data_IF_945063085235
#
_entry.id   IF_945063085235
#
_cell.length_a   1.000
_cell.length_b   1.000
_cell.length_c   1.000
_cell.angle_alpha   90.00
_cell.angle_beta   90.00
_cell.angle_gamma   90.00
#
_symmetry.space_group_name_H-M   'P 1'
#
loop_
_entity.id
_entity.type
_entity.pdbx_description
1 polymer ?
#
# COMPACT_ATOMS: atom_id res chain seq x y z
N UNK A 1 -9.26 -5.48 -17.83
CA UNK A 1 -10.27 -5.44 -16.82
C UNK A 1 -11.15 -4.05 -16.64
N UNK A 2 -12.66 -4.80 -17.28
CA UNK A 2 -13.14 -3.37 -17.13
C UNK A 2 -14.36 -3.31 -16.28
N UNK A 3 -14.67 -2.00 -15.66
CA UNK A 3 -15.55 -1.65 -14.94
C UNK A 3 -16.29 -1.00 -14.97
N UNK A 4 -18.02 -1.23 -14.72
CA UNK A 4 -19.31 -0.32 -15.31
C UNK A 4 -19.85 0.42 -14.08
N UNK A 5 -20.64 1.55 -14.18
CA UNK A 5 -21.90 1.86 -13.57
C UNK A 5 -22.68 2.12 -14.69
N UNK A 6 -24.01 2.59 -14.36
CA UNK A 6 -25.23 2.16 -14.60
C UNK A 6 -24.95 3.51 -16.15
N UNK A 7 -23.66 4.29 -16.35
CA UNK A 7 -23.50 5.29 -17.52
C UNK A 7 -22.38 4.56 -17.99
N UNK A 8 -21.82 4.17 -17.09
CA UNK A 8 -20.44 4.37 -17.88
C UNK A 8 -19.10 2.92 -17.89
N UNK A 9 -18.50 2.83 -18.41
CA UNK A 9 -17.22 2.04 -18.38
C UNK A 9 -16.17 2.48 -18.33
N UNK A 10 -15.18 2.13 -17.06
CA UNK A 10 -14.03 2.55 -16.94
C UNK A 10 -13.07 1.31 -16.45
N UNK A 11 -11.32 1.61 -16.88
CA UNK A 11 -10.83 1.34 -16.21
C UNK A 11 -9.49 1.48 -16.17
N UNK A 12 -9.64 1.57 -14.53
CA UNK A 12 -8.04 2.65 -14.28
C UNK A 12 -7.53 1.62 -13.37
N UNK A 13 -6.55 1.46 -13.64
CA UNK A 13 -5.42 0.63 -12.58
C UNK A 13 -4.63 1.20 -12.58
N UNK A 14 -3.86 1.55 -11.35
CA UNK A 14 -2.70 2.10 -10.63
C UNK A 14 -1.83 1.03 -9.56
N UNK A 15 -0.64 1.54 -9.99
CA UNK A 15 0.80 0.48 -9.26
C UNK A 15 0.68 1.46 -7.47
N UNK A 16 0.90 0.76 -6.82
CA UNK A 16 1.57 1.72 -5.18
C UNK A 16 2.06 0.82 -4.67
N UNK A 17 3.20 1.50 -3.94
CA UNK A 17 4.18 1.07 -3.49
C UNK A 17 4.42 1.69 -1.54
N UNK A 18 3.88 0.90 -1.01
CA UNK A 18 3.86 1.47 0.23
C UNK A 18 5.36 0.91 1.28
N UNK A 19 5.91 1.51 1.61
CA UNK A 19 7.63 1.52 2.62
C UNK A 19 7.58 1.35 3.93
N UNK A 20 8.06 0.20 4.48
CA UNK A 20 8.14 0.47 6.06
C UNK A 20 9.06 1.84 6.57
N UNK A 21 9.36 2.52 7.25
CA UNK A 21 9.92 3.66 7.78
C UNK A 21 11.71 2.92 7.62
N UNK A 22 12.02 3.54 7.12
CA UNK A 22 13.83 3.58 7.32
C UNK A 22 13.65 1.80 6.47
N UNK A 23 13.25 1.29 5.90
CA UNK A 23 13.04 -0.31 5.50
C UNK A 23 13.41 -1.39 6.05
N UNK A 24 12.86 -0.72 7.37
CA UNK A 24 12.43 -1.94 8.37
C UNK A 24 12.12 -3.70 8.05
N UNK A 25 12.66 -3.97 8.22
CA UNK A 25 12.81 -5.30 7.70
C UNK A 25 11.45 -6.32 8.79
N UNK A 26 10.14 -5.90 8.93
CA UNK A 26 9.28 -6.02 9.12
C UNK A 26 8.05 -7.03 8.96
N UNK A 27 7.76 -7.52 7.65
CA UNK A 27 6.47 -7.98 6.47
C UNK A 27 6.93 -9.59 6.37
N UNK A 28 6.34 -10.30 6.76
CA UNK A 28 6.52 -11.80 6.35
C UNK A 28 4.96 -12.29 5.72
N UNK A 29 4.96 -13.43 5.37
CA UNK A 29 3.74 -13.22 4.32
C UNK A 29 2.51 -13.61 5.50
N UNK A 30 2.91 -13.85 6.54
CA UNK A 30 1.73 -13.64 7.58
C UNK A 30 1.31 -12.47 8.18
N UNK A 31 2.10 -11.51 8.32
CA UNK A 31 1.73 -10.08 8.07
C UNK A 31 1.15 -9.26 7.01
N UNK A 32 1.96 -9.56 5.82
CA UNK A 32 1.30 -9.18 4.37
C UNK A 32 0.21 -9.87 4.07
N UNK A 33 -0.42 -10.91 3.88
CA UNK A 33 -1.98 -11.55 4.31
C UNK A 33 -2.63 -10.67 5.25
N UNK A 34 -2.15 -10.23 6.53
CA UNK A 34 -3.21 -9.48 6.96
C UNK A 34 -3.19 -8.11 6.92
N UNK A 35 -2.30 -7.34 6.17
CA UNK A 35 -2.54 -6.13 5.42
C UNK A 35 -3.20 -6.20 4.87
N UNK A 36 -2.96 -6.96 3.66
CA UNK A 36 -3.97 -7.40 2.36
C UNK A 36 -5.61 -7.28 2.75
N UNK A 37 -6.10 -7.90 3.44
CA UNK A 37 -7.03 -8.19 4.15
C UNK A 37 -8.31 -6.66 4.73
N UNK A 38 -6.93 -5.87 5.21
CA UNK A 38 -7.51 -4.88 5.94
C UNK A 38 -7.67 -3.79 4.42
N UNK A 39 -6.51 -3.81 3.40
CA UNK A 39 -6.77 -2.83 2.38
C UNK A 39 -7.74 -3.19 1.54
N UNK A 40 -7.98 -4.69 1.61
CA UNK A 40 -9.49 -4.73 1.19
C UNK A 40 -10.77 -4.48 1.66
N UNK A 41 -10.71 -4.47 2.63
CA UNK A 41 -12.15 -4.13 3.69
C UNK A 41 -12.39 -2.65 3.66
N UNK A 42 -11.39 -1.58 3.45
CA UNK A 42 -11.57 -0.33 3.60
C UNK A 42 -11.27 0.12 1.86
N UNK A 43 -11.33 -0.54 1.20
CA UNK A 43 -11.36 -0.58 -0.22
C UNK A 43 -12.81 -1.08 -0.84
N UNK A 44 -13.79 -2.02 -0.03
CA UNK A 44 -14.88 -1.91 -0.25
C UNK A 44 -16.11 -0.73 -0.02
N UNK A 45 -15.44 0.23 0.92
CA UNK A 45 -16.29 1.68 1.23
C UNK A 45 -15.52 2.53 0.55
N UNK A 46 -14.73 2.49 -0.33
CA UNK A 46 -13.86 3.50 -1.35
C UNK A 46 -14.09 3.24 -3.18
N UNK A 47 -14.55 2.30 -3.39
CA UNK A 47 -15.00 1.47 -4.37
C UNK A 47 -13.18 1.07 -4.85
N UNK A 48 -12.61 0.52 -4.50
CA UNK A 48 -11.08 -0.44 -4.49
C UNK A 48 -11.08 -1.50 -4.90
N UNK A 49 -10.90 -1.83 -6.11
CA UNK A 49 -10.35 -3.42 -6.22
C UNK A 49 -8.92 -4.07 -5.67
N UNK A 50 -8.36 -4.67 -5.59
CA UNK A 50 -6.99 -5.18 -5.47
C UNK A 50 -6.46 -6.46 -6.48
N UNK A 51 -6.95 -6.34 -7.39
CA UNK A 51 -6.71 -7.70 -8.47
C UNK A 51 -5.17 -8.09 -8.40
N UNK A 52 -3.68 -7.69 -7.68
CA UNK A 52 -2.22 -7.94 -7.54
C UNK A 52 -2.09 -7.41 -5.95
N UNK A 53 -1.40 -8.17 -5.31
CA UNK A 53 -1.01 -8.29 -4.41
C UNK A 53 0.54 -8.84 -4.20
N UNK A 54 1.75 -8.27 -3.53
CA UNK A 54 2.85 -8.62 -3.63
C UNK A 54 3.77 -7.94 -2.37
N UNK A 55 4.64 -8.42 -1.98
CA UNK A 55 5.29 -8.00 -0.56
C UNK A 55 6.63 -8.52 -0.79
N UNK A 56 7.78 -7.78 -0.23
CA UNK A 56 9.25 -7.86 0.24
C UNK A 56 9.21 -7.53 1.60
N UNK A 57 10.30 -8.21 2.62
CA UNK A 57 9.78 -7.79 3.95
C UNK A 57 10.04 -6.29 4.69
N UNK A 58 10.15 -5.51 3.69
CA UNK A 58 10.17 -3.61 3.85
C UNK A 58 9.34 -3.03 3.07
N UNK A 59 8.60 -4.07 2.16
CA UNK A 59 7.72 -3.12 1.20
C UNK A 59 6.44 -4.10 0.92
N UNK A 60 5.53 -3.05 0.42
CA UNK A 60 4.48 -4.08 -0.15
C UNK A 60 4.49 -3.10 -1.80
N UNK A 61 4.11 -4.03 -2.51
CA UNK A 61 3.72 -3.86 -4.04
C UNK A 61 2.50 -4.33 -4.53
N UNK A 62 1.30 -3.07 -4.67
CA UNK A 62 -0.17 -3.92 -5.11
C UNK A 62 -0.56 -2.84 -6.51
N UNK A 63 -1.45 -3.67 -7.02
CA UNK A 63 -2.37 -2.82 -7.96
C UNK A 63 -3.73 -3.04 -7.80
N UNK A 64 -4.26 -0.99 -7.83
CA UNK A 64 -6.06 -1.50 -7.87
C UNK A 64 -6.43 -1.16 -8.68
N UNK A 65 -7.52 -0.99 -9.04
CA UNK A 65 -8.63 -0.70 -9.37
C UNK A 65 -9.46 0.43 -9.19
N UNK A 66 -9.58 1.24 -9.51
CA UNK A 66 -10.28 2.66 -8.65
C UNK A 66 -11.23 2.45 -9.77
N UNK A 67 -11.85 3.72 -9.31
CA UNK A 67 -13.27 3.84 -9.65
C UNK A 67 -13.09 5.51 -10.13
N UNK A 68 -13.52 6.52 -11.21
CA UNK A 68 -13.35 7.56 -11.69
C UNK A 68 -13.86 8.87 -10.51
N UNK A 69 -15.00 8.14 -9.51
CA UNK A 69 -15.28 8.70 -7.86
C UNK A 69 -14.84 8.30 -6.51
N UNK A 70 -13.14 6.95 -7.66
CA UNK A 70 -12.40 7.36 -5.71
C UNK A 70 -11.61 8.13 -5.41
N UNK A 71 -11.51 8.62 -4.47
CA UNK A 71 -10.50 9.56 -3.50
C UNK A 71 -9.41 8.75 -3.29
N UNK A 72 -8.12 8.54 -4.31
CA UNK A 72 -7.54 7.89 -3.59
C UNK A 72 -6.40 8.28 -2.58
N UNK A 73 -6.41 9.01 -2.22
CA UNK A 73 -5.72 9.75 -1.03
C UNK A 73 -6.29 9.21 0.21
N UNK A 74 -7.33 10.08 -0.04
CA UNK A 74 -8.39 9.33 1.59
C UNK A 74 -8.66 7.91 1.30
N UNK A 75 -8.91 6.97 0.51
CA UNK A 75 -7.99 4.99 0.20
C UNK A 75 -6.93 4.89 0.86
N UNK A 76 -5.63 5.53 0.51
CA UNK A 76 -4.66 5.14 0.79
C UNK A 76 -4.48 5.57 1.98
N UNK A 77 -5.00 6.08 3.00
CA UNK A 77 -4.35 7.21 4.09
C UNK A 77 -5.34 6.40 4.88
N UNK A 78 -6.15 6.20 4.74
CA UNK A 78 -7.69 5.42 5.88
C UNK A 78 -6.42 3.95 5.64
N UNK A 79 -6.21 3.42 4.92
CA UNK A 79 -5.96 1.86 5.04
C UNK A 79 -4.30 1.91 5.44
N UNK A 80 -3.82 2.94 5.64
CA UNK A 80 -2.28 2.90 6.07
C UNK A 80 -2.59 3.22 7.36
N UNK A 81 -3.11 4.05 7.91
CA UNK A 81 -3.44 4.46 9.41
C UNK A 81 -4.13 3.06 9.94
N UNK A 82 -5.78 2.28 9.30
CA UNK A 82 -6.15 1.20 9.99
C UNK A 82 -4.52 -0.27 9.96
N UNK A 83 -3.88 -0.45 9.12
CA UNK A 83 -2.88 -1.07 8.78
C UNK A 83 -1.86 -1.38 10.24
N UNK A 84 -1.43 0.28 10.08
CA UNK A 84 -0.10 0.05 11.41
C UNK A 84 -0.85 -0.15 12.33
N UNK A 85 -2.12 0.65 12.99
CA UNK A 85 -2.85 0.55 14.10
C UNK A 85 -2.99 -1.20 14.46
N UNK A 86 -3.73 -1.96 13.00
CA UNK A 86 -4.00 -3.34 13.72
C UNK A 86 -3.29 -4.07 13.43
N UNK A 87 -1.88 -4.25 12.63
CA UNK A 87 -0.70 -4.86 12.74
C UNK A 87 0.23 -5.03 14.26
N UNK A 88 0.28 -3.51 14.94
CA UNK A 88 1.38 -3.55 15.66
C UNK A 88 0.26 -4.14 17.26
N UNK A 89 -1.09 -3.96 16.85
CA UNK A 89 -1.98 -5.02 17.98
C UNK A 89 -1.95 -6.28 17.88
N UNK A 90 -1.83 -6.75 16.75
CA UNK A 90 -2.06 -8.33 16.32
C UNK A 90 -0.50 -8.92 16.60
N UNK A 91 0.66 -8.41 16.47
CA UNK A 91 1.52 -8.46 16.04
C UNK A 91 2.42 -7.86 17.18
N UNK A 92 2.54 -7.74 18.65
CA UNK A 92 3.09 -6.83 19.01
C UNK A 92 4.97 -6.77 18.94
N UNK A 93 5.08 -7.99 19.03
CA UNK A 93 6.62 -8.17 18.49
C UNK A 93 7.22 -7.60 17.90
N UNK A 94 6.38 -7.28 16.95
CA UNK A 94 7.13 -6.23 15.71
C UNK A 94 7.73 -4.85 16.05
N UNK A 95 6.98 -4.21 16.97
CA UNK A 95 7.60 -3.03 17.95
C UNK A 95 9.22 -3.03 17.92
N UNK A 96 9.63 -4.27 18.52
CA UNK A 96 11.12 -4.19 18.20
C UNK A 96 11.91 -3.63 17.28
N UNK A 97 10.82 -4.05 15.92
CA UNK A 97 11.83 -4.15 14.60
C UNK A 97 11.55 -2.78 13.77
N UNK A 98 10.57 -1.57 14.89
CA UNK A 98 10.04 -0.34 13.88
C UNK A 98 10.60 0.60 14.73
N UNK A 99 11.09 1.50 13.90
CA UNK A 99 11.71 3.15 14.59
C UNK A 99 10.81 3.72 14.84
N UNK A 100 11.10 4.03 16.17
CA UNK A 100 9.94 4.89 16.88
C UNK A 100 8.35 4.12 16.63
N UNK A 101 8.12 3.18 16.86
CA UNK A 101 6.46 2.84 16.41
C UNK A 101 5.97 3.05 15.42
N UNK A 102 7.04 3.56 14.19
CA UNK A 102 6.46 3.83 12.90
C UNK A 102 6.31 2.93 12.25
N UNK A 103 5.25 2.37 11.81
CA UNK A 103 5.10 1.82 10.32
C UNK A 103 5.75 1.90 9.30
N UNK A 104 4.56 2.70 8.60
CA UNK A 104 4.67 3.20 7.26
C UNK A 104 5.68 4.69 6.79
N UNK A 105 6.45 4.13 6.29
CA UNK A 105 7.11 6.04 5.69
C UNK A 105 5.59 7.06 5.20
N UNK A 106 5.94 8.48 5.33
CA UNK A 106 5.05 9.47 5.43
C UNK A 106 4.21 9.72 3.98
N UNK A 107 4.79 8.85 2.62
CA UNK A 107 4.00 9.38 1.39
C UNK A 107 4.38 7.56 1.25
N UNK A 108 3.91 7.19 -0.42
CA UNK A 108 3.30 6.37 -1.31
C UNK A 108 4.17 7.04 -2.42
N UNK A 109 4.65 5.45 -3.45
CA UNK A 109 4.39 5.86 -4.53
C UNK A 109 2.97 5.36 -5.30
N UNK A 110 2.82 5.69 -6.51
CA UNK A 110 1.80 5.62 -7.26
C UNK A 110 1.79 6.12 -8.62
N UNK A 111 1.49 5.13 -9.62
CA UNK A 111 1.97 5.77 -10.76
C UNK A 111 0.38 4.44 -11.77
N UNK A 112 0.03 5.10 -13.19
CA UNK A 112 -0.62 4.44 -13.61
C UNK A 112 -0.01 3.10 -14.32
N UNK A 113 -0.50 1.59 -14.82
CA UNK A 113 -0.19 0.86 -15.01
C UNK A 113 0.81 0.55 -16.33
N UNK A 114 0.43 1.65 -16.88
CA UNK A 114 0.68 1.31 -18.40
C UNK A 114 2.15 2.66 -18.21
N UNK A 115 2.56 3.53 -17.07
CA UNK A 115 3.84 3.94 -17.77
C UNK A 115 4.45 3.84 -16.17
N UNK A 116 4.33 2.58 -15.46
CA UNK A 116 5.10 2.45 -14.26
C UNK A 116 6.76 2.27 -14.74
N UNK A 117 7.73 3.05 -14.59
CA UNK A 117 9.18 2.49 -15.04
C UNK A 117 9.40 1.72 -13.62
N UNK A 118 10.15 0.47 -14.16
CA UNK A 118 11.04 -0.07 -12.54
C UNK A 118 12.01 0.79 -11.91
N UNK A 119 12.67 1.64 -12.69
CA UNK A 119 13.94 2.21 -12.66
C UNK A 119 13.52 3.34 -11.28
N UNK A 120 12.43 3.96 -11.48
CA UNK A 120 11.37 4.71 -10.79
C UNK A 120 11.18 4.25 -9.39
N UNK A 121 10.45 2.79 -9.59
CA UNK A 121 10.33 2.43 -8.38
C UNK A 121 11.40 1.99 -7.69
N UNK A 122 12.06 1.33 -8.00
CA UNK A 122 13.61 1.12 -7.49
C UNK A 122 14.06 2.05 -6.53
N UNK A 123 14.19 3.36 -7.42
CA UNK A 123 15.26 4.52 -6.66
C UNK A 123 13.92 4.96 -5.61
N UNK A 124 12.45 5.15 -5.69
CA UNK A 124 11.49 5.48 -4.65
C UNK A 124 12.00 4.46 -3.23
N UNK A 125 12.07 2.80 -3.45
CA UNK A 125 12.09 2.16 -2.23
C UNK A 125 13.93 2.38 -1.41
N UNK A 126 14.61 2.59 -2.78
CA UNK A 126 16.13 2.61 -1.69
C UNK A 126 16.12 3.96 -1.19
N UNK A 127 15.46 4.87 -1.78
CA UNK A 127 15.25 6.49 -1.15
C UNK A 127 14.73 6.11 0.48
N UNK A 128 13.63 5.28 0.64
CA UNK A 128 13.10 4.63 1.57
C UNK A 128 14.01 4.34 2.99
N UNK A 129 15.66 3.80 2.57
CA UNK A 129 15.98 3.67 3.73
C UNK A 129 17.14 4.56 3.93
N UNK A 130 17.16 5.56 3.56
CA UNK A 130 17.64 6.53 4.39
C UNK A 130 17.26 7.47 5.29
N UNK A 131 18.00 8.11 6.54
CA UNK A 131 17.33 8.73 7.24
C UNK A 131 16.87 10.19 6.90
N UNK A 132 15.74 11.02 7.04
CA UNK A 132 15.75 11.84 6.98
C UNK A 132 16.41 12.86 8.25
N UNK A 133 16.72 13.90 7.37
CA UNK A 133 17.55 15.15 8.49
C UNK A 133 16.40 16.09 9.02
#
# INVERSE_FOLDING_TARGET
MYRKTQHSVYSITLHLVLVVKYRRNVIDDTISNRIKEIFELIGDSHEVEIPEWNHDNDHIHTILSISPSTNLNKYINAAKAASSRLIKKEFPMIKLKLWEDTFWTRGFYVSSTGSTQIEVVKNYILNQGEKEC
#
